data_IF_278601896287
#
_entry.id   IF_278601896287
#
_cell.length_a   1.000
_cell.length_b   1.000
_cell.length_c   1.000
_cell.angle_alpha   90.00
_cell.angle_beta   90.00
_cell.angle_gamma   90.00
#
_symmetry.space_group_name_H-M   'P 1'
#
loop_
_entity.id
_entity.type
_entity.pdbx_description
1 polymer ?
#
# COMPACT_ATOMS: atom_id res chain seq x y z
N UNK A 1 -10.40 -18.04 -16.37
CA UNK A 1 -12.14 -18.01 -16.86
C UNK A 1 -12.40 -16.95 -18.43
N UNK A 2 -11.18 -15.60 -18.41
CA UNK A 2 -11.56 -14.85 -19.44
C UNK A 2 -11.12 -15.47 -20.74
N UNK A 3 -10.15 -16.46 -20.83
CA UNK A 3 -9.47 -16.69 -21.87
C UNK A 3 -9.78 -18.59 -22.26
N UNK A 4 -9.90 -19.10 -21.04
CA UNK A 4 -10.30 -20.76 -21.22
C UNK A 4 -11.99 -20.95 -20.70
N UNK A 5 -12.70 -20.32 -20.38
CA UNK A 5 -13.98 -20.43 -19.90
C UNK A 5 -13.84 -21.22 -18.60
N UNK A 6 -14.94 -22.08 -18.35
CA UNK A 6 -15.07 -23.01 -17.30
C UNK A 6 -14.78 -24.20 -16.90
N UNK A 7 -13.56 -24.77 -17.70
CA UNK A 7 -12.70 -25.59 -18.19
C UNK A 7 -11.49 -25.63 -17.82
N UNK A 8 -11.51 -23.88 -18.24
CA UNK A 8 -9.81 -23.49 -17.79
C UNK A 8 -9.14 -23.94 -16.29
N UNK A 9 -8.18 -24.05 -15.84
CA UNK A 9 -7.38 -24.33 -14.76
C UNK A 9 -6.30 -22.88 -14.30
N UNK A 10 -6.46 -22.00 -13.51
CA UNK A 10 -5.61 -20.82 -12.85
C UNK A 10 -4.53 -21.91 -12.26
N UNK A 11 -3.44 -20.93 -12.04
CA UNK A 11 -2.20 -21.58 -11.67
C UNK A 11 -2.14 -21.89 -10.48
N UNK A 12 -3.23 -21.14 -9.36
CA UNK A 12 -3.05 -21.34 -7.58
C UNK A 12 -4.21 -23.11 -7.96
N UNK A 13 -4.98 -22.71 -8.74
CA UNK A 13 -5.87 -24.60 -8.86
C UNK A 13 -5.24 -25.60 -8.74
N UNK A 14 -3.99 -25.29 -9.39
CA UNK A 14 -2.74 -26.64 -9.48
C UNK A 14 -2.23 -27.02 -8.30
N UNK A 15 -2.13 -25.95 -7.01
CA UNK A 15 -1.26 -26.02 -5.80
C UNK A 15 -2.06 -27.25 -5.39
N UNK A 16 -1.28 -28.28 -4.85
CA UNK A 16 -1.24 -29.37 -3.53
C UNK A 16 -1.82 -29.34 -2.68
N UNK A 17 -2.11 -27.80 -2.42
CA UNK A 17 -2.92 -27.61 -0.81
C UNK A 17 -3.54 -26.78 -0.90
N UNK A 18 -4.82 -27.22 -0.47
CA UNK A 18 -6.61 -26.25 -0.13
C UNK A 18 -6.52 -26.17 0.69
N UNK A 19 -7.00 -24.69 1.34
CA UNK A 19 -7.78 -24.47 2.65
C UNK A 19 -8.99 -23.83 2.73
N UNK A 20 -9.70 -23.53 3.28
CA UNK A 20 -10.99 -22.78 3.42
C UNK A 20 -10.88 -21.64 5.15
N UNK A 21 -10.94 -20.28 4.82
CA UNK A 21 -10.82 -19.28 5.65
C UNK A 21 -12.06 -18.24 5.68
N UNK A 22 -12.33 -18.27 7.04
CA UNK A 22 -13.33 -17.51 7.28
C UNK A 22 -12.85 -16.27 7.26
N UNK A 23 -13.89 -15.28 6.22
CA UNK A 23 -13.47 -14.21 6.07
C UNK A 23 -14.22 -12.79 6.68
N UNK A 24 -14.84 -12.82 7.47
CA UNK A 24 -15.63 -12.29 8.24
C UNK A 24 -14.75 -11.36 9.18
N UNK A 25 -15.20 -9.89 9.33
CA UNK A 25 -14.47 -8.96 10.19
C UNK A 25 -14.73 -9.30 11.52
N UNK A 26 -14.00 -8.29 12.34
CA UNK A 26 -14.54 -8.69 14.07
C UNK A 26 -15.98 -7.73 14.31
N UNK A 27 -16.63 -6.64 13.88
CA UNK A 27 -18.02 -6.46 13.70
C UNK A 27 -18.99 -6.71 12.91
N UNK A 28 -18.23 -7.23 11.47
CA UNK A 28 -19.29 -7.53 10.42
C UNK A 28 -18.86 -8.78 10.06
N UNK A 29 -20.63 -9.66 9.37
CA UNK A 29 -20.29 -10.53 8.17
C UNK A 29 -19.48 -10.66 7.05
N UNK A 30 -19.80 -9.43 6.68
CA UNK A 30 -18.93 -9.13 5.01
C UNK A 30 -18.09 -7.95 5.90
N UNK A 31 -17.00 -8.57 5.84
CA UNK A 31 -15.47 -7.74 5.85
C UNK A 31 -15.44 -7.12 4.40
N UNK A 32 -14.30 -5.63 4.58
CA UNK A 32 -14.00 -4.94 3.38
C UNK A 32 -12.65 -5.43 3.67
N UNK A 33 -11.60 -4.68 2.88
CA UNK A 33 -10.66 -5.14 2.15
C UNK A 33 -9.28 -4.91 3.69
N UNK A 34 -9.63 -4.29 4.42
CA UNK A 34 -8.87 -3.25 5.48
C UNK A 34 -8.48 -4.61 6.66
N UNK A 35 -9.41 -5.23 7.41
CA UNK A 35 -9.25 -6.13 8.33
C UNK A 35 -9.20 -7.26 7.67
N UNK A 36 -9.21 -7.91 6.32
CA UNK A 36 -9.36 -8.67 5.85
C UNK A 36 -7.71 -9.16 5.52
N UNK A 37 -7.09 -8.57 4.79
CA UNK A 37 -5.78 -8.07 4.75
C UNK A 37 -5.06 -7.77 6.42
N UNK A 38 -5.61 -6.80 7.24
CA UNK A 38 -4.59 -7.02 8.34
C UNK A 38 -4.65 -8.43 8.90
N UNK A 39 -5.67 -9.17 8.80
CA UNK A 39 -5.97 -10.46 9.87
C UNK A 39 -4.97 -11.46 8.96
N UNK A 40 -4.42 -11.17 7.59
CA UNK A 40 -3.67 -11.80 6.82
C UNK A 40 -2.14 -11.66 7.51
N UNK A 41 -2.23 -10.49 7.43
CA UNK A 41 -0.85 -9.94 8.38
C UNK A 41 -0.13 -9.49 9.44
N UNK A 42 -1.06 -9.93 10.31
CA UNK A 42 -1.54 -10.14 11.82
C UNK A 42 -2.09 -11.34 12.42
N UNK A 43 -2.49 -11.67 12.30
CA UNK A 43 -3.41 -12.95 12.92
C UNK A 43 -4.40 -12.80 13.50
N UNK A 44 -4.84 -11.16 13.70
CA UNK A 44 -5.98 -10.72 14.18
C UNK A 44 -6.95 -10.23 13.36
N UNK A 45 -8.18 -10.49 13.93
CA UNK A 45 -9.52 -9.65 13.26
C UNK A 45 -9.85 -8.53 13.74
N UNK A 46 -9.94 -7.32 13.20
CA UNK A 46 -10.47 -5.93 13.51
C UNK A 46 -11.42 -5.46 13.00
N UNK A 47 -11.95 -4.45 13.26
CA UNK A 47 -13.19 -3.85 12.75
C UNK A 47 -13.18 -4.03 11.41
N UNK A 48 -14.10 -3.16 10.66
CA UNK A 48 -13.70 -2.60 9.28
C UNK A 48 -13.51 -1.27 9.08
N UNK A 49 -12.66 -0.93 7.83
CA UNK A 49 -12.07 -0.04 8.00
C UNK A 49 -10.89 0.03 8.76
N UNK A 50 -10.03 -0.62 9.73
CA UNK A 50 -9.11 -0.42 10.59
C UNK A 50 -7.81 -1.14 9.74
N UNK A 51 -6.48 -0.78 9.93
CA UNK A 51 -5.74 -1.42 9.40
C UNK A 51 -4.11 -1.67 9.98
N UNK A 52 -4.16 -3.00 10.38
CA UNK A 52 -3.55 -3.49 11.47
C UNK A 52 -3.02 -3.07 12.83
N UNK A 53 -4.54 -2.90 13.24
CA UNK A 53 -4.36 -2.96 14.89
C UNK A 53 -4.89 -3.76 15.74
N UNK A 54 -5.41 -3.37 17.53
CA UNK A 54 -6.37 -4.19 18.15
C UNK A 54 -7.39 -4.40 17.49
N UNK A 55 -8.11 -5.20 17.97
CA UNK A 55 -9.41 -5.77 17.76
C UNK A 55 -10.94 -5.19 18.45
N UNK A 56 -10.37 -4.06 19.43
CA UNK A 56 -10.82 -3.14 19.92
C UNK A 56 -10.56 -1.69 19.27
N UNK A 57 -10.05 -1.64 18.11
CA UNK A 57 -10.13 -0.46 17.71
C UNK A 57 -11.30 0.04 16.80
N UNK A 58 -11.80 1.17 17.24
CA UNK A 58 -12.86 1.89 16.78
C UNK A 58 -12.33 2.58 15.07
N UNK A 59 -12.93 2.54 13.99
CA UNK A 59 -12.78 3.01 13.54
C UNK A 59 -13.44 4.69 12.88
N UNK A 60 -12.57 5.58 12.94
CA UNK A 60 -12.75 7.09 13.17
C UNK A 60 -12.21 7.55 12.02
N UNK A 61 -13.68 8.19 11.43
CA UNK A 61 -13.44 8.87 9.67
C UNK A 61 -12.39 9.98 9.24
N UNK A 62 -11.62 9.80 8.52
CA UNK A 62 -10.26 10.43 8.28
C UNK A 62 -10.40 12.40 7.89
N UNK A 63 -10.20 12.87 8.45
CA UNK A 63 -10.22 14.34 8.91
C UNK A 63 -10.04 14.80 7.42
N UNK A 64 -9.97 16.12 7.35
CA UNK A 64 -9.60 17.33 5.78
C UNK A 64 -8.37 18.17 6.35
N UNK A 65 -7.45 17.85 5.32
CA UNK A 65 -6.81 18.75 5.41
C UNK A 65 -6.53 20.02 5.33
N UNK A 66 -5.58 21.18 4.74
CA UNK A 66 -5.85 22.74 4.77
C UNK A 66 -6.49 23.00 3.08
N UNK A 67 -6.55 21.67 2.24
CA UNK A 67 -6.59 22.28 1.09
C UNK A 67 -8.79 21.60 0.54
N UNK A 68 -8.65 21.09 1.90
CA UNK A 68 -10.36 20.14 1.91
C UNK A 68 -9.82 18.93 1.39
N UNK A 69 -9.19 18.30 1.14
CA UNK A 69 -8.96 17.01 0.77
C UNK A 69 -9.07 15.97 2.10
N UNK A 70 -9.83 14.87 2.08
CA UNK A 70 -10.03 13.63 2.89
C UNK A 70 -8.27 12.92 3.15
N UNK A 71 -7.80 12.42 4.29
CA UNK A 71 -7.05 11.56 4.20
C UNK A 71 -5.99 12.06 5.64
N UNK A 72 -6.36 12.84 6.55
CA UNK A 72 -5.60 12.57 7.70
C UNK A 72 -5.98 11.90 8.57
N UNK A 73 -5.70 11.13 9.94
CA UNK A 73 -6.36 10.24 10.91
C UNK A 73 -6.96 11.19 11.37
N UNK A 74 -7.89 10.78 11.91
CA UNK A 74 -8.77 11.20 12.86
C UNK A 74 -8.51 10.44 14.46
N UNK A 75 -7.66 9.47 14.63
CA UNK A 75 -8.13 8.35 15.37
C UNK A 75 -6.84 9.05 16.27
N UNK A 76 -7.86 9.29 17.83
CA UNK A 76 -7.45 9.37 19.08
C UNK A 76 -6.26 8.54 19.33
N UNK A 77 -5.34 8.79 20.38
CA UNK A 77 -3.72 7.82 20.49
C UNK A 77 -4.23 6.91 21.30
N UNK A 78 -6.08 6.80 22.01
CA UNK A 78 -6.27 5.56 23.15
C UNK A 78 -6.92 4.51 22.02
N UNK A 79 -7.04 4.59 20.67
CA UNK A 79 -7.61 3.97 19.99
C UNK A 79 -7.06 2.73 19.32
N UNK A 80 -7.22 1.95 20.34
CA UNK A 80 -6.46 0.59 19.89
C UNK A 80 -4.81 0.74 20.19
N UNK A 81 -4.46 -0.61 19.58
CA UNK A 81 -2.89 -0.71 19.74
C UNK A 81 -2.43 -1.22 18.33
N UNK A 82 -1.37 -0.76 17.85
CA UNK A 82 -0.98 -1.35 16.69
C UNK A 82 -0.42 -2.87 16.69
N UNK A 83 -0.62 -3.76 15.96
CA UNK A 83 -0.46 -5.19 16.08
C UNK A 83 0.98 -5.58 15.04
N UNK A 84 1.94 -6.28 15.51
CA UNK A 84 3.02 -6.77 14.56
C UNK A 84 2.73 -7.23 13.56
N UNK A 85 3.42 -6.57 12.14
CA UNK A 85 2.60 -7.33 10.53
C UNK A 85 3.90 -8.52 10.63
N UNK A 86 3.53 -9.82 9.65
CA UNK A 86 4.83 -10.00 9.20
C UNK A 86 5.85 -9.55 8.32
N UNK A 87 5.63 -8.30 7.69
CA UNK A 87 6.63 -7.47 7.24
C UNK A 87 7.61 -6.91 8.26
N UNK A 88 6.84 -6.52 9.60
CA UNK A 88 7.16 -6.15 10.49
C UNK A 88 8.52 -7.18 11.08
N UNK A 89 7.63 -8.09 11.30
CA UNK A 89 8.60 -9.67 11.85
C UNK A 89 9.52 -10.07 11.30
N UNK A 90 9.65 -10.03 9.48
CA UNK A 90 10.80 -10.24 8.64
C UNK A 90 11.42 -9.17 8.30
N UNK A 91 11.42 -7.85 8.47
CA UNK A 91 12.19 -6.69 8.74
C UNK A 91 13.45 -7.08 10.07
N UNK A 92 12.53 -7.47 11.55
CA UNK A 92 13.35 -7.96 12.36
C UNK A 92 14.19 -8.98 12.48
N UNK A 93 14.17 -9.79 11.93
CA UNK A 93 15.09 -10.99 11.53
C UNK A 93 15.96 -10.30 9.88
N UNK A 94 15.99 -9.54 9.82
CA UNK A 94 16.57 -9.13 8.58
C UNK A 94 16.70 -9.35 7.05
N UNK A 95 15.01 -9.62 6.62
CA UNK A 95 15.12 -9.93 5.76
C UNK A 95 14.40 -8.42 4.71
N UNK A 96 14.56 -8.79 3.26
CA UNK A 96 13.91 -8.18 2.94
C UNK A 96 12.26 -7.91 2.54
N UNK A 97 11.98 -7.30 2.35
CA UNK A 97 10.36 -7.05 2.37
C UNK A 97 9.60 -6.06 1.04
N UNK A 98 8.77 -6.29 0.93
CA UNK A 98 7.83 -5.28 -0.36
C UNK A 98 6.61 -5.80 -0.24
N UNK A 99 5.89 -4.54 -0.73
CA UNK A 99 4.44 -4.65 -1.34
C UNK A 99 4.54 -4.03 -2.64
N UNK A 100 3.39 -5.14 -3.41
CA UNK A 100 3.28 -4.80 -4.34
C UNK A 100 2.41 -5.05 -5.39
N UNK A 101 1.42 -4.22 -5.96
CA UNK A 101 0.06 -3.94 -5.98
C UNK A 101 -0.19 -2.89 -7.54
N UNK A 102 -1.42 -3.36 -7.98
CA UNK A 102 -2.11 -2.42 -9.32
C UNK A 102 -2.58 -1.35 -8.76
N UNK A 103 -3.03 -1.66 -7.30
CA UNK A 103 -4.35 -0.23 -6.94
C UNK A 103 -2.88 1.11 -6.18
N UNK A 104 -3.62 2.09 -5.58
CA UNK A 104 -2.56 2.85 -4.92
C UNK A 104 -2.12 1.91 -3.47
N UNK A 105 -0.56 2.61 -3.28
CA UNK A 105 -0.18 2.29 -2.54
C UNK A 105 -0.80 2.21 -1.04
N UNK A 106 -1.31 3.18 -0.69
CA UNK A 106 -1.97 3.76 0.36
C UNK A 106 -3.16 2.69 0.41
N UNK A 107 -3.62 1.94 -0.32
CA UNK A 107 -5.15 1.49 -0.12
C UNK A 107 -4.63 0.27 1.00
N UNK A 108 -5.80 0.13 1.17
CA UNK A 108 -6.12 -1.01 2.88
C UNK A 108 -5.25 -1.98 2.36
N UNK A 109 -5.15 -3.02 1.18
CA UNK A 109 -4.64 -4.22 0.73
C UNK A 109 -2.94 -3.71 0.91
N UNK A 110 -2.52 -2.80 0.41
CA UNK A 110 -1.24 -3.09 0.24
C UNK A 110 -0.69 -2.37 1.88
N UNK A 111 -1.46 -1.34 2.08
CA UNK A 111 -1.27 -0.80 3.62
C UNK A 111 -1.03 -1.27 4.56
N UNK A 112 -2.52 -2.53 5.31
CA UNK A 112 -2.40 -3.03 6.16
C UNK A 112 -1.00 -3.95 6.10
N UNK A 113 0.07 -3.95 5.22
CA UNK A 113 1.66 -4.75 5.36
C UNK A 113 2.35 -3.84 6.05
N UNK A 114 2.41 -2.56 6.21
CA UNK A 114 3.33 -1.65 6.42
C UNK A 114 3.10 -0.70 7.69
N UNK A 115 1.67 -0.14 7.76
CA UNK A 115 1.12 0.49 8.67
C UNK A 115 0.07 -0.09 9.40
N UNK A 116 -0.56 1.29 10.91
CA UNK A 116 -0.92 0.81 11.73
C UNK A 116 -2.11 2.23 11.79
N UNK A 117 -3.66 2.15 11.39
CA UNK A 117 -4.29 3.33 11.63
C UNK A 117 -6.24 2.88 11.49
N UNK A 118 -6.84 3.74 12.12
CA UNK A 118 -7.91 3.39 12.73
C UNK A 118 -8.78 3.46 11.59
N UNK A 119 -8.20 4.14 10.39
CA UNK A 119 -9.42 4.06 9.35
C UNK A 119 -8.55 3.82 7.58
N UNK A 120 -8.70 3.05 6.80
CA UNK A 120 -8.04 2.95 5.53
C UNK A 120 -7.96 4.55 4.57
N UNK A 121 -8.74 5.16 4.78
CA UNK A 121 -8.58 6.32 3.93
C UNK A 121 -8.27 7.38 4.53
N UNK A 122 -7.62 7.55 5.88
CA UNK A 122 -6.26 8.43 6.10
C UNK A 122 -4.95 8.14 5.50
N UNK A 123 -5.31 8.13 3.61
CA UNK A 123 -4.36 8.14 3.20
C UNK A 123 -2.93 8.48 3.45
N UNK A 124 -2.66 10.05 3.42
CA UNK A 124 -1.90 10.50 3.69
C UNK A 124 -1.05 10.36 5.22
N UNK A 125 -1.44 9.72 5.95
CA UNK A 125 -0.83 9.33 7.90
C UNK A 125 -0.43 8.20 7.02
N UNK A 126 -1.08 7.13 6.61
CA UNK A 126 -0.21 5.96 5.90
C UNK A 126 0.88 5.87 4.90
N UNK A 127 1.04 6.84 4.50
CA UNK A 127 2.21 6.93 2.78
C UNK A 127 3.55 7.54 4.13
N UNK A 128 3.19 8.38 5.37
CA UNK A 128 4.30 8.79 5.70
C UNK A 128 4.68 7.41 7.12
N UNK A 129 4.09 6.61 7.08
CA UNK A 129 5.02 5.57 7.95
C UNK A 129 5.53 4.68 7.36
N UNK A 130 5.61 4.39 5.80
CA UNK A 130 6.94 3.93 5.22
C UNK A 130 8.16 4.71 4.69
N UNK A 131 8.17 5.91 5.60
CA UNK A 131 9.63 6.76 5.02
C UNK A 131 10.24 6.55 6.38
N UNK A 132 11.47 5.71 6.01
CA UNK A 132 12.40 5.95 7.38
C UNK A 132 12.67 6.89 7.46
N UNK A 133 13.05 7.38 8.94
CA UNK A 133 13.61 8.66 9.76
C UNK A 133 12.73 9.52 9.44
N UNK A 134 11.70 9.67 8.88
CA UNK A 134 10.45 10.98 8.84
C UNK A 134 9.75 10.77 10.14
N UNK A 135 9.25 12.21 9.80
CA UNK A 135 8.10 12.09 10.82
C UNK A 135 6.65 11.54 10.38
N UNK A 136 6.34 10.60 11.59
CA UNK A 136 5.05 9.25 10.88
C UNK A 136 5.43 8.19 10.74
N UNK A 137 6.87 8.11 10.49
CA UNK A 137 7.09 6.33 10.18
C UNK A 137 7.13 5.44 11.25
N UNK A 138 6.66 3.93 10.95
CA UNK A 138 6.55 3.24 11.29
C UNK A 138 7.68 2.72 11.80
N UNK A 139 8.42 2.70 13.14
CA UNK A 139 9.64 2.27 13.47
C UNK A 139 9.91 0.55 13.57
N UNK A 140 8.73 -0.08 13.36
CA UNK A 140 8.81 -1.61 13.34
C UNK A 140 9.55 -2.10 12.62
N UNK A 141 9.20 -1.61 11.02
CA UNK A 141 10.11 -1.74 9.84
C UNK A 141 11.34 -1.32 10.04
N UNK A 142 12.20 -1.16 10.83
CA UNK A 142 13.26 -0.66 11.20
C UNK A 142 14.09 0.24 10.03
N UNK A 143 14.83 -0.04 9.37
CA UNK A 143 15.21 1.23 8.09
C UNK A 143 14.44 0.99 6.85
N UNK A 144 12.90 0.43 6.94
CA UNK A 144 11.61 0.60 6.06
C UNK A 144 11.70 -0.44 4.88
N UNK A 145 10.57 -0.29 4.41
CA UNK A 145 10.11 -1.43 3.44
C UNK A 145 11.25 -1.33 2.07
N UNK A 146 11.89 -2.23 1.76
CA UNK A 146 12.51 -2.35 0.72
C UNK A 146 12.05 -2.48 -0.59
N UNK A 147 10.76 -2.64 -0.87
CA UNK A 147 10.14 -2.35 -2.47
C UNK A 147 8.62 -2.07 -2.29
N UNK A 148 8.22 -1.15 -2.74
CA UNK A 148 6.86 -0.21 -2.82
C UNK A 148 6.74 -0.23 -4.29
N UNK A 149 5.95 -0.81 -4.90
CA UNK A 149 5.35 -0.58 -6.17
C UNK A 149 3.91 -0.08 -6.43
N UNK A 150 3.31 0.55 -6.97
CA UNK A 150 1.78 0.55 -7.30
C UNK A 150 1.17 1.92 -8.21
N UNK A 151 0.28 2.63 -7.32
CA UNK A 151 -0.71 3.47 -7.72
C UNK A 151 -0.50 4.88 -6.62
N UNK A 152 -1.04 5.98 -7.12
CA UNK A 152 -1.58 6.94 -5.89
C UNK A 152 -0.44 7.69 -5.65
N UNK A 153 0.32 8.48 -6.52
CA UNK A 153 1.67 9.22 -6.28
C UNK A 153 1.20 10.95 -5.68
N UNK A 154 -0.21 11.22 -5.73
CA UNK A 154 -0.81 12.08 -5.11
C UNK A 154 -0.30 12.11 -3.21
N UNK A 155 -0.73 11.08 -2.78
CA UNK A 155 -0.16 10.94 -1.46
C UNK A 155 0.99 11.45 -1.11
N UNK A 156 1.99 10.64 -1.70
CA UNK A 156 3.39 10.89 -1.61
C UNK A 156 4.33 12.07 -1.74
N UNK A 157 3.49 13.27 -3.04
CA UNK A 157 4.25 14.22 -3.50
C UNK A 157 2.85 15.71 -3.25
N UNK A 158 3.86 17.11 -2.90
CA UNK A 158 3.53 18.15 -2.27
C UNK A 158 2.12 18.82 -2.99
N UNK A 159 1.49 19.21 -2.81
CA UNK A 159 0.19 19.98 -3.06
C UNK A 159 0.58 21.00 -4.38
N UNK A 160 0.13 20.76 -5.46
CA UNK A 160 0.30 21.93 -6.65
C UNK A 160 -1.29 22.19 -6.97
N UNK A 161 -1.25 23.17 -7.22
CA UNK A 161 -3.14 23.86 -7.53
C UNK A 161 -3.33 23.59 -8.91
N UNK A 162 -2.24 23.50 -10.03
CA UNK A 162 -2.78 23.20 -11.17
C UNK A 162 -2.27 21.83 -11.38
N UNK A 163 -0.99 21.20 -11.24
CA UNK A 163 -0.62 19.51 -11.13
C UNK A 163 -1.13 18.43 -10.34
N UNK A 164 -1.30 18.93 -9.00
CA UNK A 164 -1.27 18.05 -8.28
C UNK A 164 -2.85 18.79 -6.94
N UNK A 165 -3.90 18.99 -7.00
CA UNK A 165 -4.96 19.07 -6.33
C UNK A 165 -4.97 18.34 -4.87
N UNK A 166 -4.93 17.11 -5.03
CA UNK A 166 -4.97 15.59 -4.33
C UNK A 166 -3.39 15.61 -3.58
N UNK A 167 -2.37 16.42 -3.69
CA UNK A 167 -1.20 16.58 -3.26
C UNK A 167 -1.19 16.65 -1.69
N UNK A 168 -0.30 16.55 -1.05
CA UNK A 168 0.43 16.86 0.63
C UNK A 168 0.18 18.30 1.07
N UNK A 169 -0.93 18.57 1.62
CA UNK A 169 -1.08 19.86 2.17
C UNK A 169 0.29 20.72 3.38
N UNK A 170 0.68 19.38 3.97
CA UNK A 170 1.78 19.71 4.34
C UNK A 170 3.78 19.85 4.12
N UNK A 171 3.17 19.94 2.25
CA UNK A 171 4.00 20.47 1.88
C UNK A 171 5.46 19.44 1.20
N UNK A 172 4.78 18.21 2.49
CA UNK A 172 6.28 17.18 2.40
C UNK A 172 6.27 16.07 0.74
N UNK A 173 7.64 15.79 0.35
CA UNK A 173 7.75 15.26 -1.28
C UNK A 173 8.44 14.19 -0.31
N UNK A 174 7.23 12.85 -0.32
CA UNK A 174 7.93 11.70 0.50
C UNK A 174 8.77 10.86 -0.66
N UNK A 175 8.40 11.28 -1.78
CA UNK A 175 9.57 10.34 -3.03
C UNK A 175 10.56 11.11 -2.98
N UNK A 176 11.02 12.23 -3.07
CA UNK A 176 12.14 12.74 -2.95
C UNK A 176 12.98 12.30 -1.39
N UNK A 177 12.41 12.69 -0.62
CA UNK A 177 12.67 12.06 1.15
C UNK A 177 13.44 10.25 0.93
N UNK A 178 12.56 9.15 -0.24
CA UNK A 178 13.10 8.27 0.05
C UNK A 178 14.27 8.27 -1.28
N UNK A 179 14.18 8.93 -1.86
CA UNK A 179 15.09 8.84 -2.77
C UNK A 179 16.53 9.35 -1.85
N UNK A 180 16.51 10.34 -0.68
CA UNK A 180 17.83 11.12 -0.17
C UNK A 180 18.10 10.10 0.97
N UNK A 181 17.62 8.84 0.90
CA UNK A 181 17.66 7.90 2.12
C UNK A 181 18.23 6.60 0.74
N UNK A 182 18.50 6.32 0.08
CA UNK A 182 18.79 5.57 -1.30
C UNK A 182 18.00 5.10 -1.58
N UNK A 183 16.76 5.18 -1.88
CA UNK A 183 15.87 4.60 -2.87
C UNK A 183 15.71 5.20 -4.25
N UNK A 184 16.05 3.95 -5.42
CA UNK A 184 15.50 4.03 -6.86
C UNK A 184 14.10 4.60 -6.76
N UNK A 185 13.77 5.47 -7.70
CA UNK A 185 12.38 6.22 -7.51
C UNK A 185 12.27 5.85 -8.93
N UNK A 186 10.62 5.26 -9.37
CA UNK A 186 10.54 4.82 -11.04
C UNK A 186 9.19 5.39 -11.12
N UNK A 187 8.30 5.78 -12.44
CA UNK A 187 7.29 6.20 -12.48
C UNK A 187 7.31 5.83 -13.62
N UNK A 188 7.20 4.87 -14.64
CA UNK A 188 7.39 4.51 -15.66
C UNK A 188 7.99 2.99 -15.51
N UNK A 189 7.48 2.23 -16.86
CA UNK A 189 7.70 0.68 -16.92
C UNK A 189 8.82 0.68 -17.69
N UNK A 190 9.62 1.62 -18.32
CA UNK A 190 10.76 1.55 -18.71
C UNK A 190 11.83 2.15 -17.78
N UNK A 191 11.51 2.99 -16.70
CA UNK A 191 12.32 3.41 -15.60
C UNK A 191 12.50 2.13 -14.97
N UNK A 192 11.35 1.27 -14.66
CA UNK A 192 11.57 0.63 -13.98
C UNK A 192 12.50 -1.15 -14.37
N UNK A 193 12.56 -1.13 -15.92
CA UNK A 193 13.24 -1.95 -16.95
C UNK A 193 14.51 -1.47 -16.62
N UNK A 194 15.05 -0.35 -16.50
CA UNK A 194 15.95 0.19 -16.73
C UNK A 194 16.61 -0.22 -14.71
N UNK A 195 16.22 -0.76 -13.97
CA UNK A 195 16.65 -0.22 -12.43
C UNK A 195 17.72 -1.63 -12.54
N UNK A 196 18.89 -1.63 -12.04
CA UNK A 196 19.78 -3.05 -11.76
C UNK A 196 19.36 -2.79 -10.21
N UNK A 197 18.27 -4.46 -10.06
CA UNK A 197 18.75 -4.43 -8.47
C UNK A 197 19.84 -4.88 -7.70
N UNK A 198 20.73 -5.25 -8.60
CA UNK A 198 22.35 -5.62 -7.98
C UNK A 198 23.17 -3.94 -7.04
N UNK A 199 22.53 -2.73 -7.61
CA UNK A 199 22.92 -1.91 -7.37
C UNK A 199 21.75 -0.95 -6.48
N UNK A 200 20.92 -1.58 -6.47
CA UNK A 200 19.42 -0.96 -5.94
C UNK A 200 18.62 -1.91 -4.92
N UNK A 201 19.23 -1.95 -4.18
CA UNK A 201 18.38 -2.49 -3.07
C UNK A 201 16.98 -2.16 -2.19
N UNK A 202 16.37 -0.90 -2.77
CA UNK A 202 15.18 -0.25 -2.14
C UNK A 202 14.50 0.42 -3.48
N UNK A 203 13.55 0.16 -3.60
CA UNK A 203 12.95 0.82 -4.53
C UNK A 203 11.57 1.43 -4.11
N UNK A 204 11.23 2.86 -4.86
CA UNK A 204 9.83 3.26 -5.07
C UNK A 204 8.87 3.27 -6.12
N UNK A 205 8.24 2.87 -7.08
CA UNK A 205 7.53 3.10 -8.25
C UNK A 205 5.87 3.44 -7.76
N UNK A 206 5.78 5.25 -8.50
CA UNK A 206 4.69 4.94 -8.74
C UNK A 206 4.16 5.36 -9.64
N UNK A 207 3.36 4.52 -10.37
CA UNK A 207 3.04 4.39 -11.48
C UNK A 207 1.71 5.32 -11.99
N UNK A 208 1.10 5.28 -11.32
CA UNK A 208 0.06 6.34 -11.55
C UNK A 208 0.02 7.47 -10.73
N UNK A 209 -0.86 8.94 -10.79
CA UNK A 209 -1.13 9.77 -10.01
C UNK A 209 -1.99 9.78 -8.69
N UNK A 210 -3.17 8.88 -9.58
CA UNK A 210 -4.36 8.62 -9.10
C UNK A 210 -4.24 7.30 -8.35
N UNK A 211 -5.09 6.81 -8.23
CA UNK A 211 -5.87 5.29 -7.59
C UNK A 211 -4.98 4.44 -8.51
N UNK A 212 -6.05 3.50 -8.88
CA UNK A 212 -5.35 2.32 -9.69
C UNK A 212 -4.24 2.40 -11.03
N UNK A 213 -3.52 1.71 -11.33
CA UNK A 213 -2.59 1.42 -12.79
C UNK A 213 -4.50 1.15 -13.58
N UNK A 214 -4.24 1.56 -15.14
CA UNK A 214 -4.79 1.26 -15.88
C UNK A 214 -5.20 -0.29 -15.67
N UNK A 215 -6.03 -1.20 -15.89
CA UNK A 215 -6.77 -2.24 -16.10
C UNK A 215 -5.74 -3.26 -17.56
N UNK A 216 -5.22 -4.58 -16.88
CA UNK A 216 -4.40 -5.18 -18.41
C UNK A 216 -4.75 -4.76 -19.34
N UNK A 217 -6.70 -5.08 -19.60
CA UNK A 217 -6.61 -5.13 -21.16
C UNK A 217 -7.09 -3.90 -21.95
N UNK A 218 -7.12 -2.61 -21.20
CA UNK A 218 -6.81 -1.12 -21.38
C UNK A 218 -5.49 -0.97 -21.67
N UNK A 219 -4.89 -1.27 -20.44
CA UNK A 219 -3.32 -0.96 -20.82
C UNK A 219 -2.81 -1.97 -22.16
N UNK A 220 -3.13 -3.12 -22.58
CA UNK A 220 -2.58 -3.62 -23.79
C UNK A 220 -3.13 -3.09 -25.08
N UNK A 221 -4.30 -2.44 -24.90
CA UNK A 221 -4.63 -2.12 -25.70
C UNK A 221 -4.70 -0.42 -26.42
N UNK A 222 -3.64 0.29 -25.46
CA UNK A 222 -2.95 1.68 -25.15
C UNK A 222 -1.95 1.12 -25.47
N UNK A 223 -0.99 1.22 -26.83
CA UNK A 223 0.60 1.06 -27.06
C UNK A 223 1.60 2.35 -26.38
N UNK A 224 0.42 3.62 -25.98
CA UNK A 224 1.22 4.83 -25.89
C UNK A 224 1.16 4.56 -24.05
N UNK A 225 0.78 3.56 -23.35
CA UNK A 225 0.71 3.04 -21.93
C UNK A 225 2.36 3.04 -21.32
N UNK A 226 2.54 3.87 -20.97
CA UNK A 226 4.15 3.56 -19.73
C UNK A 226 3.69 2.96 -17.87
N UNK A 227 3.19 2.59 -18.24
CA UNK A 227 2.65 1.75 -16.78
C UNK A 227 2.91 0.44 -17.10
N UNK A 228 3.45 -0.04 -15.80
CA UNK A 228 4.20 -1.89 -16.06
C UNK A 228 2.55 -2.43 -15.77
N UNK A 229 2.42 -4.11 -15.89
CA UNK A 229 2.33 -4.80 -15.69
C UNK A 229 2.27 -5.49 -14.31
N UNK A 230 1.51 -6.13 -13.57
CA UNK A 230 1.64 -6.81 -12.17
C UNK A 230 2.66 -7.68 -12.35
N UNK A 231 3.15 -8.54 -13.82
CA UNK A 231 3.97 -9.20 -14.48
C UNK A 231 5.57 -8.29 -13.94
N UNK A 232 5.43 -7.41 -14.46
CA UNK A 232 6.88 -6.65 -14.42
C UNK A 232 6.94 -6.17 -13.60
N UNK A 233 6.30 -5.98 -12.34
CA UNK A 233 6.32 -5.22 -11.19
C UNK A 233 7.37 -6.46 -10.30
N UNK A 234 6.95 -7.66 -10.16
CA UNK A 234 7.51 -9.04 -9.65
C UNK A 234 7.97 -9.84 -10.41
#
# INVERSE_FOLDING_TARGET
IYKVGEEGLLTMESLDHTARIKTFSHDAQTTDSAPSMSAYMTGVKMNNEVLSMSSDTIAEAPLKDANGNKGLTGCASSNGQAVPTLLELAKAQGKAVGAVTTTELTHATPAATYSHICHRDAAYDIAVQAIPNGKGFNTALGDGVDVLMGGGANYWTPYDATNNKRGRADGRDLTAELRSQGYASVTTKAELAAVDPAANSRLIGLFTKDYHLDYDLDRQKNAASTQPSLAEMT
#
